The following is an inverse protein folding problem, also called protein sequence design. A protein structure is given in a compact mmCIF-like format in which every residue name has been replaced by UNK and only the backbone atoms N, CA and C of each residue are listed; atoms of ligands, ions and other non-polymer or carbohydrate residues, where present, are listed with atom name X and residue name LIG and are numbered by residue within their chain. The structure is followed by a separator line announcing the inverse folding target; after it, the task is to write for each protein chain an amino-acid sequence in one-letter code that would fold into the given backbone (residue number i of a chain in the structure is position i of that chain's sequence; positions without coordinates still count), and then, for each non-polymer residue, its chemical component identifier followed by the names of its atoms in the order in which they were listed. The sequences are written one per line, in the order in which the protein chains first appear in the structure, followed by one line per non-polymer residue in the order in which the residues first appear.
data_IF_290066421692
#
_entry.id   IF_290066421692
#
_cell.length_a   1.000
_cell.length_b   1.000
_cell.length_c   1.000
_cell.angle_alpha   90.00
_cell.angle_beta   90.00
_cell.angle_gamma   90.00
#
_symmetry.space_group_name_H-M   'P 1'
#
loop_
_entity.id
_entity.type
_entity.pdbx_description
1 polymer ?
#
# COMPACT_ATOMS: atom_id res chain seq x y z
N UNK A 1 -31.51 5.25 -3.43
CA UNK A 1 -31.32 4.35 -3.49
C UNK A 1 -29.50 4.30 -2.38
N UNK A 2 -30.08 3.39 -1.54
CA UNK A 2 -29.52 3.41 -0.29
C UNK A 2 -28.06 2.22 -1.30
N UNK A 3 -26.99 2.81 -1.10
CA UNK A 3 -25.81 1.51 -1.27
C UNK A 3 -25.77 1.21 0.19
N UNK A 4 -26.17 0.15 0.03
CA UNK A 4 -25.62 -1.33 0.70
C UNK A 4 -24.04 -1.58 0.75
N UNK A 5 -23.03 -0.88 2.13
CA UNK A 5 -21.47 -0.60 1.69
C UNK A 5 -21.49 -1.95 2.03
N UNK A 6 -21.56 -2.83 1.11
CA UNK A 6 -20.86 -4.15 0.79
C UNK A 6 -19.39 -4.36 1.76
N UNK A 7 -19.38 -4.39 2.76
CA UNK A 7 -18.40 -5.45 3.75
C UNK A 7 -17.76 -6.48 3.15
N UNK A 8 -16.25 -6.41 3.10
CA UNK A 8 -15.76 -7.47 2.28
C UNK A 8 -15.43 -8.25 3.71
N UNK A 9 -15.80 -9.42 3.69
CA UNK A 9 -15.39 -10.42 5.17
C UNK A 9 -14.07 -10.54 5.15
N UNK A 10 -13.38 -10.77 6.12
CA UNK A 10 -11.99 -11.19 6.55
C UNK A 10 -11.30 -12.09 5.69
N UNK A 11 -12.76 -13.45 5.39
CA UNK A 11 -12.32 -14.72 4.85
C UNK A 11 -11.77 -14.53 3.43
N UNK A 12 -12.53 -13.36 2.54
CA UNK A 12 -12.90 -13.17 1.38
C UNK A 12 -11.40 -13.21 0.75
N UNK A 13 -10.78 -14.23 -0.73
CA UNK A 13 -9.66 -14.00 -1.27
C UNK A 13 -9.63 -13.21 -2.12
N UNK A 14 -8.73 -12.43 -2.12
CA UNK A 14 -8.45 -11.98 -3.38
C UNK A 14 -8.67 -12.52 -4.84
N UNK A 15 -8.38 -13.78 -5.22
CA UNK A 15 -8.88 -14.10 -6.25
C UNK A 15 -10.43 -13.99 -6.07
N UNK A 16 -11.54 -13.97 -5.59
CA UNK A 16 -12.57 -14.11 -5.76
C UNK A 16 -13.41 -12.93 -6.06
N UNK A 17 -12.67 -11.69 -6.33
CA UNK A 17 -12.78 -10.40 -6.82
C UNK A 17 -12.74 -10.49 -8.49
N UNK A 18 -13.40 -9.87 -8.92
CA UNK A 18 -13.33 -9.22 -10.15
C UNK A 18 -12.02 -8.85 -10.90
N UNK A 19 -11.17 -9.75 -11.40
CA UNK A 19 -9.33 -9.17 -12.36
C UNK A 19 -9.32 -7.90 -11.63
N UNK A 20 -9.63 -6.51 -12.15
CA UNK A 20 -9.12 -5.45 -12.12
C UNK A 20 -9.30 -4.98 -10.66
N UNK A 21 -10.47 -5.75 -9.75
CA UNK A 21 -10.23 -5.00 -8.44
C UNK A 21 -9.26 -5.93 -7.63
N UNK A 22 -8.63 -7.12 -8.38
CA UNK A 22 -7.79 -7.98 -7.75
C UNK A 22 -6.10 -7.84 -8.10
N UNK A 23 -6.23 -6.89 -9.10
CA UNK A 23 -5.09 -6.50 -9.40
C UNK A 23 -4.41 -4.98 -8.66
N UNK A 24 -5.72 -4.42 -8.62
CA UNK A 24 -5.51 -2.83 -8.09
C UNK A 24 -4.77 -3.27 -6.34
N UNK A 25 -5.68 -4.38 -5.90
CA UNK A 25 -5.29 -4.92 -4.46
C UNK A 25 -4.02 -5.40 -4.31
N UNK A 26 -3.38 -5.96 -5.12
CA UNK A 26 -1.98 -6.00 -5.38
C UNK A 26 -1.29 -5.23 -5.60
N UNK A 27 -1.06 -4.35 -6.46
CA UNK A 27 -0.27 -3.30 -6.69
C UNK A 27 -0.32 -2.19 -5.10
N UNK A 28 -1.30 -2.53 -4.48
CA UNK A 28 -1.39 -1.40 -3.41
C UNK A 28 -0.88 -1.99 -2.35
N UNK A 29 -0.76 -3.12 -2.36
CA UNK A 29 -0.02 -4.34 -0.96
C UNK A 29 1.43 -3.80 -1.20
N UNK A 30 2.03 -4.06 -2.38
CA UNK A 30 3.40 -3.95 -2.43
C UNK A 30 3.84 -2.26 -1.97
N UNK A 31 2.97 -1.63 -2.27
CA UNK A 31 3.22 -0.17 -1.84
C UNK A 31 3.03 0.18 -0.44
N UNK A 32 1.80 -0.67 0.24
CA UNK A 32 1.85 -0.50 1.69
C UNK A 32 2.87 -1.33 2.32
N UNK A 33 3.34 -2.69 2.00
CA UNK A 33 4.63 -3.19 2.52
C UNK A 33 5.71 -2.97 2.48
N UNK A 34 6.25 -2.17 1.44
CA UNK A 34 7.32 -0.61 1.44
C UNK A 34 7.43 -0.25 2.51
N UNK A 35 6.06 0.45 2.44
CA UNK A 35 5.82 1.72 3.57
C UNK A 35 5.83 1.06 5.09
N UNK A 36 5.40 -0.01 5.35
CA UNK A 36 5.60 -1.00 6.53
C UNK A 36 6.80 -1.27 7.34
N UNK A 37 7.56 -2.04 5.98
CA UNK A 37 8.82 -3.10 6.77
C UNK A 37 10.16 -2.32 5.56
N UNK A 38 9.72 -1.22 4.79
CA UNK A 38 10.93 -0.67 3.84
C UNK A 38 11.30 -1.24 2.85
N UNK A 39 10.84 -2.49 2.42
CA UNK A 39 10.83 -3.42 1.05
C UNK A 39 9.15 -4.39 0.73
N UNK A 40 9.52 -3.82 -0.71
CA UNK A 40 8.48 -4.29 -1.76
C UNK A 40 8.18 -5.59 -1.30
N UNK A 41 7.09 -6.38 -1.61
CA UNK A 41 6.82 -7.34 -1.83
C UNK A 41 8.04 -8.79 -2.52
N UNK A 42 8.43 -7.92 -3.91
CA UNK A 42 9.32 -8.42 -4.88
C UNK A 42 10.76 -8.04 -4.44
N UNK A 43 10.69 -8.20 -3.59
CA UNK A 43 12.62 -7.25 -2.87
C UNK A 43 13.30 -9.36 -2.71
N UNK A 44 14.37 -8.89 -3.42
CA UNK A 44 14.92 -10.19 -3.56
C UNK A 44 15.66 -10.20 -1.89
N UNK A 45 15.96 -11.94 -1.27
CA UNK A 45 16.15 -12.42 -0.46
C UNK A 45 17.61 -11.61 -0.27
N UNK A 46 17.58 -10.57 1.68
CA UNK A 46 18.92 -9.96 1.60
C UNK A 46 18.87 -8.05 1.13
N UNK A 47 17.62 -7.81 0.04
CA UNK A 47 17.44 -6.95 -0.31
C UNK A 47 17.41 -5.30 1.06
N UNK A 48 18.19 -4.14 0.85
CA UNK A 48 18.41 -3.29 1.79
C UNK A 48 16.59 -2.09 1.68
N UNK A 49 16.35 -2.01 2.37
CA UNK A 49 15.36 -0.93 2.56
C UNK A 49 15.86 0.50 1.71
N UNK A 50 15.05 1.12 1.02
CA UNK A 50 15.63 2.37 0.36
C UNK A 50 15.69 3.54 2.02
N UNK A 51 16.52 4.20 1.65
CA UNK A 51 17.08 5.59 3.04
C UNK A 51 15.22 6.08 3.16
N UNK A 52 14.70 6.22 2.37
CA UNK A 52 13.42 6.99 2.77
C UNK A 52 12.07 6.13 3.21
N UNK A 53 12.65 4.30 3.11
CA UNK A 53 11.64 3.89 3.86
C UNK A 53 12.13 3.01 4.70
N UNK A 54 13.37 2.99 5.06
CA UNK A 54 14.34 2.26 6.14
C UNK A 54 13.36 2.45 7.59
N UNK A 55 12.89 1.50 8.78
CA UNK A 55 11.92 1.59 9.65
C UNK A 55 12.96 1.75 10.81
N UNK A 56 14.41 1.66 10.68
CA UNK A 56 15.14 2.57 11.60
C UNK A 56 15.82 3.84 11.28
N UNK A 57 15.75 4.34 10.37
CA UNK A 57 15.94 5.98 9.75
C UNK A 57 14.58 6.80 9.64
N UNK A 58 13.49 6.50 9.98
CA UNK A 58 12.39 7.48 9.49
C UNK A 58 11.07 6.41 10.18
N UNK A 59 10.18 7.36 10.76
CA UNK A 59 8.84 7.13 11.39
C UNK A 59 7.69 6.63 9.97
N UNK A 60 6.96 5.93 10.88
CA UNK A 60 6.24 5.55 9.65
C UNK A 60 5.26 6.32 9.40
N UNK A 61 4.73 7.55 9.86
CA UNK A 61 4.07 8.85 9.31
C UNK A 61 4.85 9.46 8.17
N UNK A 62 6.25 9.28 8.27
CA UNK A 62 6.98 9.71 7.34
C UNK A 62 7.17 9.11 6.19
N UNK A 63 7.28 7.79 6.52
CA UNK A 63 7.56 6.76 5.29
C UNK A 63 6.04 7.24 4.09
N UNK A 64 4.63 7.26 5.09
CA UNK A 64 3.45 7.37 4.48
C UNK A 64 3.64 8.65 3.61
N UNK A 65 4.26 9.93 3.92
CA UNK A 65 4.20 11.27 3.32
C UNK A 65 4.86 10.93 2.43
N UNK A 66 5.94 9.95 2.18
CA UNK A 66 7.22 10.08 0.92
C UNK A 66 6.42 9.50 -0.11
N UNK A 67 5.51 7.97 0.00
CA UNK A 67 5.32 7.22 -0.60
C UNK A 67 3.78 7.77 -1.33
N UNK A 68 2.85 8.59 -0.49
CA UNK A 68 2.02 9.55 -1.04
C UNK A 68 2.30 10.44 -2.11
N UNK A 69 3.63 11.10 -1.17
CA UNK A 69 4.49 12.07 -2.71
C UNK A 69 4.41 11.28 -4.09
N UNK A 70 5.53 10.03 -4.03
CA UNK A 70 5.87 9.27 -4.72
C UNK A 70 4.56 8.74 -5.74
N UNK A 71 3.46 8.45 -5.46
CA UNK A 71 2.40 8.20 -5.67
C UNK A 71 1.55 9.32 -6.44
N UNK A 72 1.81 10.34 -5.85
CA UNK A 72 0.73 11.40 -6.36
C UNK A 72 2.03 11.88 -7.52
N UNK A 73 2.88 11.76 -7.86
CA UNK A 73 4.03 12.04 -8.60
C UNK A 73 3.90 11.36 -9.79
N UNK A 74 3.21 9.61 -9.55
CA UNK A 74 3.58 9.10 -10.83
C UNK A 74 1.97 9.18 -11.41
N UNK A 75 1.54 10.15 -10.89
CA UNK A 75 -0.51 10.09 -11.66
C UNK A 75 -1.25 9.15 -10.69
N UNK A 76 -1.10 9.05 -9.50
CA UNK A 76 -1.73 8.06 -9.01
C UNK A 76 -2.28 9.28 -7.70
N UNK A 77 -3.28 10.09 -7.11
CA UNK A 77 -3.14 11.02 -6.29
C UNK A 77 -3.39 10.49 -4.92
N UNK A 78 -3.21 10.55 -3.95
CA UNK A 78 -3.18 9.84 -2.65
C UNK A 78 -2.57 10.77 -1.45
N UNK A 79 -3.16 11.06 -0.42
CA UNK A 79 -2.60 11.39 0.78
C UNK A 79 -1.76 10.29 1.38
N UNK A 80 -1.13 11.34 2.79
CA UNK A 80 -0.60 10.11 3.67
C UNK A 80 -1.78 9.73 4.81
N UNK A 81 -2.85 10.23 4.95
CA UNK A 81 -3.92 9.75 5.31
C UNK A 81 -4.42 8.34 4.56
N UNK A 82 -4.54 8.67 3.29
CA UNK A 82 -5.07 7.89 2.42
C UNK A 82 -4.36 6.16 2.45
N UNK A 83 -2.97 6.34 2.32
CA UNK A 83 -1.96 5.28 2.97
C UNK A 83 -2.14 4.60 4.05
N UNK A 84 -2.10 5.55 5.37
CA UNK A 84 -3.18 4.97 6.51
C UNK A 84 -4.13 4.32 6.57
N UNK A 85 -4.90 4.47 5.91
CA UNK A 85 -6.70 3.71 5.63
C UNK A 85 -6.23 2.65 4.55
N UNK A 86 -5.16 2.03 3.81
CA UNK A 86 -4.95 0.83 3.69
C UNK A 86 -4.32 0.11 3.74
N UNK A 87 -3.69 0.49 4.93
CA UNK A 87 -2.78 -0.68 5.49
C UNK A 87 -3.63 -0.88 6.82
#
# INVERSE_FOLDING_TARGET
MSGTERKVPPTARIAEFPETAAEQARWWEGHILEVLHGLPLDGSEGAVPRPEFDPRRNSLAERERVKAAELTAAGHPVTASGIKQRR
#
